data_IF_923654253148
#
_entry.id   IF_923654253148
#
_cell.length_a   1.000
_cell.length_b   1.000
_cell.length_c   1.000
_cell.angle_alpha   90.00
_cell.angle_beta   90.00
_cell.angle_gamma   90.00
#
_symmetry.space_group_name_H-M   'P 1'
#
loop_
_entity.id
_entity.type
_entity.pdbx_description
1 polymer ?
#
# COMPACT_ATOMS: atom_id res chain seq x y z
N UNK A 1 55.70 -6.35 -21.05
CA UNK A 1 55.26 -7.02 -20.24
C UNK A 1 54.45 -5.94 -19.53
N UNK A 2 52.99 -5.72 -19.82
CA UNK A 2 52.40 -4.60 -18.42
C UNK A 2 51.12 -5.50 -18.46
N UNK A 3 50.79 -6.46 -18.76
CA UNK A 3 49.81 -7.54 -18.60
C UNK A 3 49.17 -7.71 -17.21
N UNK A 4 49.88 -7.78 -16.00
CA UNK A 4 49.88 -8.04 -14.87
C UNK A 4 48.83 -7.20 -14.20
N UNK A 5 49.26 -5.68 -14.20
CA UNK A 5 48.46 -4.39 -13.74
C UNK A 5 47.07 -4.55 -14.42
N UNK A 6 47.17 -4.11 -15.72
CA UNK A 6 45.82 -4.30 -16.59
C UNK A 6 45.11 -5.05 -15.95
N UNK A 7 45.40 -6.30 -15.64
CA UNK A 7 44.40 -7.83 -14.79
C UNK A 7 43.81 -7.05 -13.55
N UNK A 8 44.95 -6.53 -12.46
CA UNK A 8 44.68 -5.73 -11.31
C UNK A 8 43.74 -5.17 -11.25
N UNK A 9 43.83 -3.95 -11.94
CA UNK A 9 43.04 -2.92 -12.58
C UNK A 9 41.73 -2.88 -12.71
N UNK A 10 41.57 -3.81 -14.00
CA UNK A 10 40.18 -4.62 -14.20
C UNK A 10 39.51 -5.76 -12.99
N UNK A 11 39.81 -6.10 -12.05
CA UNK A 11 39.27 -6.80 -11.28
C UNK A 11 38.96 -5.75 -9.94
N UNK A 12 39.43 -4.63 -9.92
CA UNK A 12 39.73 -3.75 -9.00
C UNK A 12 38.48 -2.65 -9.38
N UNK A 13 37.83 -2.70 -10.65
CA UNK A 13 37.15 -1.94 -11.44
C UNK A 13 35.83 -3.07 -11.50
N UNK A 14 35.68 -4.07 -11.43
CA UNK A 14 34.52 -5.66 -11.53
C UNK A 14 34.11 -5.09 -10.35
N UNK A 15 34.79 -5.27 -8.91
CA UNK A 15 34.54 -5.39 -7.24
C UNK A 15 33.97 -3.95 -7.01
N UNK A 16 33.93 -2.81 -7.65
CA UNK A 16 33.17 -1.56 -7.08
C UNK A 16 32.02 -1.59 -7.48
N UNK A 17 31.57 -2.55 -8.71
CA UNK A 17 30.45 -2.25 -9.38
C UNK A 17 29.60 -3.33 -8.65
N UNK A 18 29.80 -4.66 -8.03
CA UNK A 18 29.10 -5.57 -7.30
C UNK A 18 27.98 -5.14 -6.26
N UNK A 19 28.44 -3.70 -5.51
CA UNK A 19 27.61 -3.11 -4.24
C UNK A 19 26.22 -2.68 -4.62
N UNK A 20 25.96 -1.79 -5.94
CA UNK A 20 24.72 -1.26 -6.37
C UNK A 20 23.85 -2.23 -6.42
N UNK A 21 23.89 -3.43 -7.16
CA UNK A 21 22.82 -4.60 -7.42
C UNK A 21 21.73 -5.50 -6.39
N UNK A 22 22.54 -5.21 -4.97
CA UNK A 22 22.48 -6.19 -3.73
C UNK A 22 20.41 -5.38 -3.19
N UNK A 23 20.73 -4.17 -3.47
CA UNK A 23 19.23 -3.99 -2.90
C UNK A 23 17.99 -4.36 -3.41
N UNK A 24 17.83 -5.13 -4.29
CA UNK A 24 17.03 -5.70 -4.86
C UNK A 24 16.63 -6.81 -4.47
N UNK A 25 17.48 -7.56 -3.84
CA UNK A 25 16.91 -8.94 -2.81
C UNK A 25 16.83 -9.03 -1.66
N UNK A 26 16.48 -8.15 -1.28
CA UNK A 26 15.45 -8.05 0.26
C UNK A 26 14.43 -8.19 -0.07
N UNK A 27 13.28 -9.25 0.51
CA UNK A 27 12.18 -8.88 0.47
C UNK A 27 11.81 -7.46 0.98
N UNK A 28 11.10 -6.83 0.74
CA UNK A 28 10.39 -5.52 1.16
C UNK A 28 8.55 -6.06 1.62
N UNK A 29 8.00 -5.62 2.59
CA UNK A 29 6.69 -5.95 2.18
C UNK A 29 5.86 -4.60 1.97
N UNK A 30 4.93 -3.93 1.87
CA UNK A 30 4.22 -2.72 1.97
C UNK A 30 3.58 -2.99 3.18
N UNK A 31 3.94 -1.52 3.24
CA UNK A 31 3.50 -0.82 4.61
C UNK A 31 2.59 0.56 4.81
N UNK A 32 1.41 0.02 4.77
CA UNK A 32 0.65 1.13 4.89
C UNK A 32 0.72 1.94 6.09
N UNK A 33 0.85 3.25 6.38
CA UNK A 33 0.84 3.90 7.18
C UNK A 33 -0.32 5.16 7.26
N UNK A 34 -0.49 5.78 8.59
CA UNK A 34 -1.28 7.05 8.61
C UNK A 34 -2.80 5.93 8.73
N UNK A 35 -3.73 6.83 8.13
CA UNK A 35 -5.26 6.51 8.02
C UNK A 35 -5.34 5.73 6.89
N UNK A 36 -5.84 4.29 6.82
CA UNK A 36 -5.78 3.41 5.98
C UNK A 36 -7.34 3.90 5.17
N UNK A 37 -7.23 4.49 4.21
CA UNK A 37 -7.78 4.72 3.41
C UNK A 37 -8.19 3.68 2.18
N UNK A 38 -9.67 3.09 2.22
CA UNK A 38 -9.95 2.26 1.50
C UNK A 38 -11.05 3.21 0.35
N UNK A 39 -10.81 2.76 -1.15
CA UNK A 39 -11.85 3.46 -2.03
C UNK A 39 -13.18 3.17 -1.74
N UNK A 40 -13.56 1.96 -1.51
CA UNK A 40 -14.86 1.91 -1.00
C UNK A 40 -15.45 2.71 -0.03
N UNK A 41 -14.85 2.52 1.19
CA UNK A 41 -14.83 3.52 2.72
C UNK A 41 -15.15 4.67 1.70
N UNK A 42 -14.24 5.52 1.37
CA UNK A 42 -14.28 7.03 0.89
C UNK A 42 -15.76 7.48 0.55
N UNK A 43 -15.56 6.40 -0.65
CA UNK A 43 -17.00 7.07 -1.72
C UNK A 43 -18.45 6.71 -0.86
N UNK A 44 -18.20 6.44 0.12
CA UNK A 44 -19.70 6.91 1.32
C UNK A 44 -19.57 7.78 1.91
N UNK A 45 -18.64 8.62 1.84
CA UNK A 45 -18.51 9.66 2.86
C UNK A 45 -19.09 10.69 1.33
N UNK A 46 -20.14 11.45 1.96
CA UNK A 46 -21.02 12.50 1.29
C UNK A 46 -21.41 13.34 1.81
N UNK A 47 -21.44 14.53 1.20
CA UNK A 47 -22.20 16.16 1.81
C UNK A 47 -23.67 15.24 2.59
N UNK A 48 -23.36 16.20 3.75
CA UNK A 48 -24.32 16.25 4.17
C UNK A 48 -24.52 15.19 5.65
N UNK A 49 -23.37 14.37 5.52
CA UNK A 49 -22.96 13.52 6.70
C UNK A 49 -22.79 14.21 8.02
N UNK A 50 -22.93 13.99 8.99
CA UNK A 50 -22.59 14.52 10.46
C UNK A 50 -21.24 13.94 11.05
N UNK A 51 -20.03 14.46 10.96
CA UNK A 51 -18.65 14.06 11.92
C UNK A 51 -18.22 13.34 12.56
N UNK A 52 -19.72 12.79 13.21
CA UNK A 52 -19.89 11.36 13.59
C UNK A 52 -19.73 10.37 12.98
N UNK A 53 -20.55 10.34 11.92
CA UNK A 53 -20.58 9.37 10.77
C UNK A 53 -19.20 9.11 10.37
N UNK A 54 -18.97 10.14 9.59
CA UNK A 54 -17.51 10.50 9.42
C UNK A 54 -16.55 9.74 9.52
N UNK A 55 -16.40 9.76 10.75
CA UNK A 55 -15.36 9.54 12.21
C UNK A 55 -15.66 7.87 12.25
N UNK A 56 -17.09 7.19 12.33
CA UNK A 56 -16.99 6.05 12.29
C UNK A 56 -17.23 5.13 10.96
N UNK A 57 -16.96 5.85 9.51
CA UNK A 57 -16.60 5.46 8.47
C UNK A 57 -15.00 5.50 8.33
N UNK A 58 -14.15 6.48 8.21
CA UNK A 58 -12.76 6.95 8.65
C UNK A 58 -11.76 6.68 9.85
N UNK A 59 -12.61 6.04 10.54
CA UNK A 59 -11.67 6.59 12.48
C UNK A 59 -11.48 8.19 12.36
N UNK A 60 -10.05 7.66 13.35
CA UNK A 60 -9.82 9.63 13.68
C UNK A 60 -9.10 10.18 12.68
N UNK A 61 -9.28 11.16 12.38
CA UNK A 61 -8.06 11.96 11.24
C UNK A 61 -7.22 12.20 12.02
N UNK A 62 -5.90 12.15 11.07
CA UNK A 62 -4.60 12.63 11.70
C UNK A 62 -4.79 13.92 12.25
N UNK A 63 -5.05 14.83 11.29
CA UNK A 63 -5.16 16.56 11.79
C UNK A 63 -6.52 16.96 12.05
N UNK A 64 -6.93 17.71 12.32
CA UNK A 64 -7.97 18.83 12.62
C UNK A 64 -7.52 20.07 12.73
N UNK A 65 -7.95 20.75 11.61
CA UNK A 65 -7.18 22.29 11.55
C UNK A 65 -7.43 22.95 12.57
N UNK A 66 -5.96 23.43 13.09
CA UNK A 66 -6.48 24.19 14.67
C UNK A 66 -7.19 25.51 14.26
N UNK A 67 -7.30 26.32 12.98
CA UNK A 67 -7.77 27.39 12.96
C UNK A 67 -9.25 27.38 12.91
N UNK A 68 -9.68 26.51 11.61
CA UNK A 68 -10.96 26.46 12.15
C UNK A 68 -12.04 25.58 12.49
N UNK A 69 -11.27 24.52 12.87
CA UNK A 69 -11.54 23.13 13.53
C UNK A 69 -12.82 22.11 12.26
N UNK A 70 -13.09 22.71 11.57
CA UNK A 70 -14.42 22.30 10.72
C UNK A 70 -13.52 21.67 9.35
N UNK A 71 -11.98 21.84 9.25
CA UNK A 71 -11.84 20.65 8.17
C UNK A 71 -10.76 19.99 9.00
N UNK A 72 -10.89 18.46 8.39
CA UNK A 72 -10.35 17.18 9.06
C UNK A 72 -9.57 16.63 7.62
N UNK A 73 -7.97 16.35 8.15
CA UNK A 73 -7.39 15.74 7.38
C UNK A 73 -6.57 14.26 7.62
N UNK A 74 -7.13 13.52 6.22
CA UNK A 74 -7.14 11.84 6.35
C UNK A 74 -5.92 11.75 5.95
N UNK A 75 -4.35 11.67 6.20
CA UNK A 75 -3.45 10.98 5.31
C UNK A 75 -2.96 9.44 5.21
N UNK A 76 -2.93 9.00 4.23
CA UNK A 76 -2.88 7.52 4.09
C UNK A 76 -1.35 7.55 3.23
N UNK A 77 -0.47 6.93 3.53
CA UNK A 77 0.80 6.70 2.94
C UNK A 77 1.05 5.48 2.98
N UNK A 78 1.07 5.31 1.28
CA UNK A 78 1.37 3.51 0.85
C UNK A 78 2.56 3.87 0.56
N UNK A 79 3.55 2.81 0.99
CA UNK A 79 5.17 2.07 0.49
C UNK A 79 4.83 0.91 -0.27
N UNK A 80 4.53 0.90 -1.82
CA UNK A 80 5.19 -1.12 -2.00
C UNK A 80 6.35 -1.31 -2.26
N UNK A 81 6.68 -1.69 -1.48
CA UNK A 81 8.34 -3.02 -2.11
C UNK A 81 9.45 -1.73 -2.03
N UNK A 82 9.48 -1.39 -3.43
CA UNK A 82 10.71 -0.97 -3.69
C UNK A 82 10.34 0.62 -4.27
N UNK A 83 8.93 1.08 -4.69
CA UNK A 83 8.47 2.22 -4.91
C UNK A 83 8.88 2.92 -4.17
N UNK A 84 8.52 4.59 -4.67
CA UNK A 84 8.79 5.88 -4.00
C UNK A 84 7.42 5.79 -3.21
N UNK A 85 7.40 6.17 -1.52
CA UNK A 85 6.47 6.39 -0.94
C UNK A 85 4.95 7.49 -1.45
N UNK A 86 3.93 6.68 -1.77
CA UNK A 86 2.76 7.56 -2.53
C UNK A 86 1.76 7.98 -1.41
N UNK A 87 1.80 9.05 -1.13
CA UNK A 87 0.77 9.85 0.07
C UNK A 87 -0.67 10.41 -0.76
N UNK A 88 -2.04 9.70 0.18
CA UNK A 88 -3.00 10.28 -0.52
C UNK A 88 -3.42 10.81 0.78
N UNK A 89 -4.45 12.15 0.37
CA UNK A 89 -4.58 13.35 1.15
C UNK A 89 -6.03 13.16 1.00
N UNK A 90 -7.21 12.92 1.73
CA UNK A 90 -8.67 12.82 1.77
C UNK A 90 -9.25 14.72 3.24
N UNK A 91 -9.21 15.31 2.17
CA UNK A 91 -9.86 16.61 3.30
C UNK A 91 -11.45 16.32 3.30
N UNK A 92 -11.80 16.56 4.67
CA UNK A 92 -13.07 16.59 4.47
C UNK A 92 -13.60 18.05 5.23
N UNK A 93 -14.17 18.94 4.80
CA UNK A 93 -15.08 19.90 5.17
C UNK A 93 -16.09 20.17 6.10
N UNK A 94 -16.68 20.78 7.03
CA UNK A 94 -17.47 20.94 8.04
C UNK A 94 -18.70 22.28 7.76
N UNK A 95 -19.45 22.12 7.93
CA UNK A 95 -20.20 23.47 8.57
C UNK A 95 -19.83 23.36 9.73
N UNK A 96 -20.39 24.97 10.47
CA UNK A 96 -20.64 25.29 11.56
C UNK A 96 -21.26 23.94 12.45
N UNK A 97 -22.13 23.27 11.96
CA UNK A 97 -22.98 22.42 12.78
C UNK A 97 -22.33 20.95 12.69
N UNK A 98 -20.78 20.76 12.25
CA UNK A 98 -20.43 19.46 11.58
C UNK A 98 -21.26 18.66 11.02
N UNK A 99 -21.69 19.09 10.42
CA UNK A 99 -22.06 18.57 8.84
C UNK A 99 -21.10 18.51 7.42
N UNK A 100 -20.84 18.00 6.74
CA UNK A 100 -19.89 17.87 5.65
C UNK A 100 -20.53 18.75 4.60
N UNK A 101 -19.65 19.97 3.97
CA UNK A 101 -20.15 20.19 3.08
C UNK A 101 -19.19 19.90 1.86
N UNK A 102 -18.10 19.23 1.43
CA UNK A 102 -17.19 19.22 1.12
C UNK A 102 -16.35 17.71 1.18
N UNK A 103 -16.11 17.18 0.13
CA UNK A 103 -15.02 16.03 0.45
C UNK A 103 -14.06 16.17 -1.22
N UNK A 104 -12.43 16.28 -0.62
CA UNK A 104 -11.41 16.79 -1.76
C UNK A 104 -10.75 15.28 -1.24
N UNK A 105 -9.97 14.52 -2.58
CA UNK A 105 -8.95 13.73 -2.57
C UNK A 105 -7.96 14.14 -4.00
N UNK A 106 -6.88 14.16 -3.10
CA UNK A 106 -5.65 14.99 -3.56
C UNK A 106 -5.30 13.66 -4.97
N UNK A 107 -5.42 12.77 -4.80
CA UNK A 107 -5.04 11.57 -5.74
C UNK A 107 -6.13 10.26 -6.04
N UNK A 108 -6.03 9.94 -6.92
CA UNK A 108 -6.79 8.77 -6.60
C UNK A 108 -6.21 7.39 -5.57
N UNK A 109 -7.09 6.90 -4.66
CA UNK A 109 -6.65 5.45 -4.14
C UNK A 109 -6.29 4.95 -4.70
N UNK A 110 -5.54 3.77 -4.93
CA UNK A 110 -5.17 2.79 -5.36
C UNK A 110 -6.35 1.84 -4.64
N UNK A 111 -7.13 1.13 -5.93
CA UNK A 111 -7.95 0.62 -5.99
C UNK A 111 -7.56 -1.02 -5.44
N UNK A 112 -8.08 -1.24 -4.04
CA UNK A 112 -7.90 -2.42 -3.37
C UNK A 112 -8.50 -3.88 -4.09
N UNK A 113 -8.56 -3.94 -5.48
CA UNK A 113 -9.16 -4.72 -6.47
C UNK A 113 -8.56 -6.24 -6.24
N UNK A 114 -7.80 -6.26 -5.57
CA UNK A 114 -6.53 -7.56 -5.64
C UNK A 114 -6.34 -8.11 -4.00
N UNK A 115 -7.01 -7.94 -3.22
CA UNK A 115 -6.98 -8.43 -1.75
C UNK A 115 -8.15 -9.23 -1.66
N UNK A 116 -9.78 -8.92 -2.39
CA UNK A 116 -10.05 -9.88 -2.37
C UNK A 116 -10.57 -10.96 -3.22
N UNK A 117 -9.72 -10.83 -4.29
CA UNK A 117 -9.06 -12.38 -4.93
C UNK A 117 -8.05 -12.90 -4.47
N UNK A 118 -7.78 -12.83 -3.54
CA UNK A 118 -6.39 -13.11 -2.36
C UNK A 118 -7.33 -13.97 -1.52
N UNK A 119 -8.42 -13.58 -0.77
CA UNK A 119 -9.78 -14.10 -0.18
C UNK A 119 -10.51 -15.08 -0.76
N UNK A 120 -10.50 -15.22 -1.89
CA UNK A 120 -11.24 -16.57 -2.15
C UNK A 120 -10.06 -17.31 -1.42
N UNK A 121 -10.84 -18.36 -0.34
CA UNK A 121 -10.54 -19.27 0.39
C UNK A 121 -10.52 -20.05 -1.24
N UNK A 122 -8.88 -20.72 -1.42
CA UNK A 122 -9.15 -21.84 -2.52
C UNK A 122 -10.23 -23.04 -1.40
N UNK A 123 -11.01 -22.45 -2.15
CA UNK A 123 -11.90 -24.08 -1.64
C UNK A 123 -11.00 -25.28 -2.17
N UNK A 124 -10.71 -25.82 -1.29
CA UNK A 124 -9.68 -26.85 -1.65
C UNK A 124 -10.91 -27.61 -3.14
N UNK A 125 -10.74 -27.62 -4.22
CA UNK A 125 -11.36 -28.13 -4.80
C UNK A 125 -10.71 -29.32 -4.29
N UNK A 126 -12.12 -30.14 -3.44
CA UNK A 126 -11.41 -31.19 -2.82
C UNK A 126 -11.74 -31.79 -3.46
N UNK A 127 -10.56 -33.24 -3.61
CA UNK A 127 -10.24 -34.59 -3.56
C UNK A 127 -10.46 -34.80 -5.12
N UNK A 128 -9.41 -34.12 -6.08
CA UNK A 128 -8.68 -35.13 -7.21
C UNK A 128 -8.19 -36.24 -6.01
N UNK A 129 -8.68 -37.11 -5.88
CA UNK A 129 -7.69 -38.12 -5.38
C UNK A 129 -7.02 -38.71 -6.41
N UNK A 130 -6.10 -37.72 -6.56
CA UNK A 130 -4.32 -38.34 -6.54
C UNK A 130 -4.54 -39.36 -6.43
N UNK A 131 -5.20 -40.74 -6.78
CA UNK A 131 -4.56 -42.27 -6.78
C UNK A 131 -3.19 -42.31 -7.39
N UNK A 132 -2.16 -42.04 -6.77
CA UNK A 132 -1.17 -42.47 -6.78
C UNK A 132 -1.10 -43.71 -6.64
N UNK A 133 -1.11 -44.53 -7.66
CA UNK A 133 -1.23 -45.94 -7.66
C UNK A 133 0.30 -46.40 -7.82
N UNK A 134 0.80 -45.67 -6.63
CA UNK A 134 2.66 -46.43 -6.02
C UNK A 134 2.73 -47.72 -6.00
N UNK A 135 2.39 -48.65 -5.71
CA UNK A 135 1.87 -49.72 -5.77
C UNK A 135 1.97 -50.99 -7.04
N UNK A 136 1.70 -50.38 -8.41
CA UNK A 136 2.02 -50.40 -9.43
C UNK A 136 3.20 -51.09 -10.19
N UNK A 137 4.55 -50.55 -8.91
CA UNK A 137 5.79 -51.18 -9.28
C UNK A 137 6.34 -52.45 -8.87
N UNK A 138 5.39 -53.22 -8.73
CA UNK A 138 5.65 -54.61 -8.18
C UNK A 138 5.02 -55.89 -9.35
#
# INVERSE_FOLDING_TARGET
MQLKPIIAAGVLVLSLAACSTVQKVVYRIDVPQGNYLEAATVSQVQAGMTAAQVQYLLGTPVLIDPFTQNTWYYVYLQQRSYEEPQQHTLTVNFDQRGIVTNVELDKPLPEVASQAENNTIIEAQGGQKREKSWWKFW
#
